data_IF_071440206853
#
_entry.id   IF_071440206853
#
_cell.length_a   1.000
_cell.length_b   1.000
_cell.length_c   1.000
_cell.angle_alpha   90.00
_cell.angle_beta   90.00
_cell.angle_gamma   90.00
#
_symmetry.space_group_name_H-M   'P 1'
#
loop_
_entity.id
_entity.type
_entity.pdbx_description
1 polymer ?
#
# COMPACT_ATOMS: atom_id res chain seq x y z
N UNK A 1 5.48 23.96 19.86
CA UNK A 1 4.25 24.34 18.75
C UNK A 1 3.61 22.48 18.38
N UNK A 2 2.40 22.68 18.31
CA UNK A 2 1.47 21.47 18.47
C UNK A 2 1.60 21.02 16.97
N UNK A 3 1.67 19.41 16.98
CA UNK A 3 1.31 18.74 15.35
C UNK A 3 0.41 18.01 15.64
N UNK A 4 -0.47 17.55 14.54
CA UNK A 4 -1.67 17.18 14.36
C UNK A 4 -2.11 15.97 12.93
N UNK A 5 -1.84 14.89 12.99
CA UNK A 5 -1.98 13.97 12.57
C UNK A 5 -3.10 13.56 13.13
N UNK A 6 -3.95 12.62 11.04
CA UNK A 6 -4.56 11.82 11.33
C UNK A 6 -4.38 10.64 11.10
N UNK A 7 -4.87 9.79 12.36
CA UNK A 7 -4.87 8.08 11.50
C UNK A 7 -6.07 7.84 11.05
N UNK A 8 -6.14 7.58 9.61
CA UNK A 8 -6.82 6.55 8.59
C UNK A 8 -8.13 6.12 9.53
N UNK A 9 -9.32 5.99 9.86
CA UNK A 9 -10.46 4.85 10.17
C UNK A 9 -11.40 4.93 9.25
N UNK A 10 -11.70 4.00 9.11
CA UNK A 10 -13.01 3.78 8.32
C UNK A 10 -14.27 3.25 9.04
N UNK A 11 -14.19 3.24 10.44
CA UNK A 11 -14.97 2.89 11.98
C UNK A 11 -15.06 3.66 12.25
N UNK A 12 -16.51 4.26 13.16
CA UNK A 12 -16.75 5.42 13.71
C UNK A 12 -16.14 5.67 14.95
N UNK A 13 -14.78 4.86 15.45
CA UNK A 13 -13.97 5.02 16.21
C UNK A 13 -13.02 4.20 16.41
N UNK A 14 -11.76 4.41 16.79
CA UNK A 14 -10.18 4.17 16.84
C UNK A 14 -10.84 2.27 17.87
N UNK A 15 -10.16 1.59 17.30
CA UNK A 15 -10.11 -0.15 17.81
C UNK A 15 -8.84 0.01 19.18
N UNK A 16 -8.86 0.43 19.77
CA UNK A 16 -7.48 0.53 20.40
C UNK A 16 -7.64 -0.67 21.44
N UNK A 17 -8.17 -1.59 21.82
CA UNK A 17 -7.90 -2.93 22.50
C UNK A 17 -7.75 -4.09 21.77
N UNK A 18 -8.20 -3.54 20.64
CA UNK A 18 -7.49 -4.81 19.06
C UNK A 18 -6.46 -4.94 18.92
N UNK A 19 -5.81 -3.71 18.88
CA UNK A 19 -4.56 -3.32 18.25
C UNK A 19 -3.17 -3.81 19.30
N UNK A 20 -3.75 -3.21 20.79
CA UNK A 20 -2.78 -3.91 21.86
C UNK A 20 -2.78 -5.08 21.76
N UNK A 21 -3.78 -5.93 21.94
CA UNK A 21 -3.95 -7.40 22.02
C UNK A 21 -3.44 -7.61 20.99
N UNK A 22 -2.99 -7.56 19.66
CA UNK A 22 -1.96 -7.81 18.38
C UNK A 22 -0.97 -7.48 18.36
N UNK A 23 -0.46 -6.50 19.09
CA UNK A 23 0.87 -5.99 19.12
C UNK A 23 1.65 -7.16 20.46
N UNK A 24 0.96 -7.15 21.29
CA UNK A 24 1.42 -7.83 22.85
C UNK A 24 1.21 -9.42 22.05
N UNK A 25 0.37 -10.12 21.31
CA UNK A 25 0.34 -10.88 20.35
C UNK A 25 1.53 -11.45 19.66
N UNK A 26 2.25 -10.39 18.76
CA UNK A 26 3.00 -10.48 17.77
C UNK A 26 4.43 -10.14 18.54
N UNK A 27 4.37 -9.84 19.30
CA UNK A 27 5.61 -9.30 20.67
C UNK A 27 6.44 -10.51 21.49
N UNK A 28 7.54 -9.94 21.58
CA UNK A 28 8.65 -11.24 22.22
C UNK A 28 8.70 -10.26 23.87
N UNK A 29 8.07 -10.96 24.81
CA UNK A 29 8.51 -10.89 25.93
C UNK A 29 10.16 -10.67 26.28
N UNK A 30 10.48 -9.42 26.75
CA UNK A 30 11.64 -9.12 27.47
C UNK A 30 11.54 -9.81 29.47
N UNK A 31 12.88 -9.57 30.24
CA UNK A 31 12.83 -10.22 31.10
C UNK A 31 12.11 -9.27 31.81
N UNK A 32 11.91 -8.11 31.58
CA UNK A 32 11.32 -7.19 32.54
C UNK A 32 9.75 -7.07 32.31
N UNK A 33 9.11 -7.43 33.34
CA UNK A 33 7.22 -7.47 32.75
C UNK A 33 6.34 -6.67 31.94
N UNK A 34 6.85 -5.37 31.67
CA UNK A 34 5.89 -4.21 30.67
C UNK A 34 7.58 -4.10 29.53
N UNK A 35 7.89 -5.15 29.33
CA UNK A 35 9.00 -4.57 27.89
C UNK A 35 8.80 -5.64 27.04
N UNK A 36 8.90 -4.40 26.01
CA UNK A 36 8.45 -6.02 24.60
C UNK A 36 9.61 -5.76 23.25
N UNK A 37 9.75 -6.54 22.43
CA UNK A 37 10.17 -6.85 21.42
C UNK A 37 9.33 -7.01 20.24
N UNK A 38 8.87 -6.24 19.44
CA UNK A 38 8.15 -6.28 18.29
C UNK A 38 9.11 -6.81 16.88
N UNK A 39 8.88 -7.66 16.79
CA UNK A 39 9.97 -8.08 15.25
C UNK A 39 9.59 -6.47 13.93
N UNK A 40 10.82 -6.20 13.27
CA UNK A 40 11.10 -5.09 12.59
C UNK A 40 9.60 -5.69 11.46
N UNK A 41 9.65 -3.99 11.15
CA UNK A 41 8.55 -4.02 9.92
C UNK A 41 8.93 -3.79 8.42
N UNK A 42 10.00 -5.12 8.21
CA UNK A 42 10.89 -4.74 6.88
C UNK A 42 10.01 -4.65 5.52
N UNK A 43 9.28 -6.05 5.42
CA UNK A 43 7.92 -6.63 4.42
C UNK A 43 7.41 -7.46 4.52
N UNK A 44 5.75 -7.33 4.94
CA UNK A 44 4.37 -8.32 4.78
C UNK A 44 4.55 -9.24 3.85
N UNK A 45 5.17 -9.50 2.69
CA UNK A 45 5.26 -10.35 1.72
C UNK A 45 5.91 -11.19 1.69
N UNK A 46 6.61 -11.15 2.65
CA UNK A 46 7.47 -12.83 2.76
C UNK A 46 7.32 -12.47 4.45
N UNK A 47 6.29 -12.70 5.58
CA UNK A 47 6.45 -13.10 6.85
C UNK A 47 6.95 -14.56 7.19
N UNK A 48 8.52 -14.32 7.24
CA UNK A 48 8.71 -15.61 7.46
C UNK A 48 9.16 -15.47 9.12
N UNK A 49 8.70 -16.38 10.03
CA UNK A 49 8.63 -16.66 11.22
C UNK A 49 10.32 -16.37 11.29
N UNK A 50 10.89 -15.33 12.21
CA UNK A 50 12.48 -15.49 12.70
C UNK A 50 12.82 -16.57 13.07
N UNK A 51 13.97 -17.36 12.98
CA UNK A 51 15.02 -18.40 13.17
C UNK A 51 15.08 -18.03 14.33
N UNK A 52 15.48 -19.90 15.56
CA UNK A 52 15.88 -19.19 16.72
C UNK A 52 17.07 -18.07 16.71
N UNK A 53 18.18 -18.64 15.88
CA UNK A 53 19.07 -17.52 15.98
C UNK A 53 18.84 -15.96 15.70
N UNK A 54 17.63 -15.53 14.48
CA UNK A 54 17.68 -14.35 14.15
C UNK A 54 16.76 -13.95 15.39
N UNK A 55 15.48 -14.47 16.17
CA UNK A 55 15.13 -14.20 17.46
C UNK A 55 16.63 -13.54 18.32
N UNK A 56 17.56 -14.33 18.59
CA UNK A 56 18.82 -14.20 19.37
C UNK A 56 19.55 -12.92 19.02
N UNK A 57 19.95 -12.88 17.81
CA UNK A 57 20.50 -11.51 17.17
C UNK A 57 19.93 -10.49 17.34
N UNK A 58 18.25 -10.25 16.90
CA UNK A 58 17.91 -9.55 17.32
C UNK A 58 17.66 -8.95 18.64
N UNK A 59 17.33 -10.07 19.83
CA UNK A 59 17.32 -9.50 21.13
C UNK A 59 18.59 -8.88 21.48
N UNK A 60 20.11 -9.09 20.82
CA UNK A 60 21.51 -8.45 20.78
C UNK A 60 21.30 -7.09 20.70
N UNK A 61 20.63 -6.76 19.53
CA UNK A 61 20.15 -5.22 19.40
C UNK A 61 19.79 -4.39 20.06
N UNK A 62 18.84 -4.86 21.29
CA UNK A 62 18.36 -4.69 22.63
C UNK A 62 18.67 -5.21 23.78
N UNK A 63 20.28 -5.01 24.19
CA UNK A 63 20.41 -5.64 25.25
C UNK A 63 20.44 -5.23 26.81
N UNK A 64 20.55 -4.99 27.74
CA UNK A 64 20.11 -4.44 28.50
C UNK A 64 20.15 -2.59 28.77
N UNK A 65 21.93 -2.69 28.35
CA UNK A 65 22.34 -1.87 28.42
C UNK A 65 21.59 -0.69 27.63
N UNK A 66 21.46 -1.07 26.13
CA UNK A 66 20.68 -0.20 24.95
C UNK A 66 19.20 -0.15 25.86
N UNK A 67 18.31 -1.18 26.58
CA UNK A 67 16.96 -0.72 26.58
C UNK A 67 17.26 0.49 28.12
N UNK A 68 18.16 0.08 29.15
CA UNK A 68 18.60 1.51 29.98
C UNK A 68 18.72 2.34 29.43
N UNK A 69 19.25 2.64 28.58
CA UNK A 69 19.77 4.01 28.00
C UNK A 69 18.37 4.39 27.31
N UNK A 70 17.63 4.12 26.22
CA UNK A 70 16.06 4.20 25.61
C UNK A 70 15.36 4.42 26.68
N UNK A 71 15.13 4.01 27.71
CA UNK A 71 14.21 4.07 28.89
C UNK A 71 14.92 5.37 29.80
N UNK A 72 15.38 5.80 30.09
CA UNK A 72 16.29 6.74 30.88
C UNK A 72 15.49 8.57 29.76
N UNK A 73 15.65 8.50 28.40
CA UNK A 73 15.36 8.96 27.76
C UNK A 73 13.60 9.20 27.65
N UNK A 74 12.87 8.21 27.62
CA UNK A 74 11.41 7.95 28.01
C UNK A 74 11.08 8.13 29.11
N UNK A 75 10.91 7.89 29.94
CA UNK A 75 11.23 8.04 31.57
C UNK A 75 9.53 7.59 31.36
N UNK A 76 9.78 6.16 31.22
CA UNK A 76 8.19 5.51 31.65
C UNK A 76 8.17 5.44 32.92
N UNK A 77 6.35 5.73 33.13
CA UNK A 77 5.84 5.26 34.99
C UNK A 77 6.09 3.64 34.97
N UNK A 78 5.99 3.62 36.05
CA UNK A 78 5.92 1.70 36.62
C UNK A 78 4.78 0.78 35.86
N UNK A 79 3.69 1.74 35.26
CA UNK A 79 2.41 0.81 34.63
C UNK A 79 2.84 0.79 33.49
N UNK A 80 3.53 1.75 32.61
CA UNK A 80 3.60 2.11 31.26
C UNK A 80 4.19 0.54 30.70
N UNK A 81 3.42 0.21 29.47
CA UNK A 81 4.19 -0.54 28.44
C UNK A 81 5.34 -0.32 27.64
N UNK A 82 6.23 -0.67 27.31
CA UNK A 82 7.42 -0.20 26.17
C UNK A 82 7.70 -1.11 25.08
N UNK A 83 7.61 -0.84 23.97
CA UNK A 83 7.88 -1.55 23.04
C UNK A 83 8.81 -1.54 22.22
N UNK A 84 9.95 -2.04 22.08
CA UNK A 84 11.14 -1.64 21.34
C UNK A 84 11.09 -2.34 19.96
N UNK A 85 11.16 -1.80 18.48
CA UNK A 85 11.70 -2.23 17.98
C UNK A 85 12.90 -1.29 16.32
N UNK A 86 13.12 -2.59 16.02
CA UNK A 86 13.99 -1.74 14.38
C UNK A 86 12.75 -1.33 13.28
N UNK A 87 13.56 -0.17 13.00
CA UNK A 87 12.53 0.29 11.87
C UNK A 87 13.56 0.82 10.80
N UNK A 88 13.17 0.74 9.46
CA UNK A 88 13.35 1.26 8.63
C UNK A 88 12.73 2.41 7.78
N UNK A 89 13.65 3.55 7.70
CA UNK A 89 12.44 4.48 7.44
C UNK A 89 12.92 4.79 5.67
N UNK A 90 14.09 4.21 5.44
CA UNK A 90 15.11 4.39 4.26
C UNK A 90 14.78 3.33 3.09
N UNK A 91 13.76 2.98 2.71
CA UNK A 91 13.84 2.30 1.54
C UNK A 91 14.35 1.83 0.44
N UNK A 92 15.58 2.51 0.43
CA UNK A 92 16.87 2.80 -0.37
C UNK A 92 18.23 2.53 -0.08
N UNK A 93 18.49 2.43 0.99
CA UNK A 93 19.44 2.01 1.98
C UNK A 93 18.89 1.46 3.32
N UNK A 94 18.94 0.32 3.16
CA UNK A 94 18.47 -1.16 4.63
C UNK A 94 19.67 -1.09 5.79
N UNK A 95 20.41 -0.22 5.55
CA UNK A 95 21.56 0.27 6.41
C UNK A 95 21.23 1.06 7.50
N UNK A 96 20.53 2.16 7.22
CA UNK A 96 19.97 3.21 8.08
C UNK A 96 18.21 2.96 8.82
N UNK A 97 18.52 1.54 9.53
CA UNK A 97 18.12 1.17 10.57
C UNK A 97 17.95 2.12 11.84
N UNK A 98 16.66 1.87 12.47
CA UNK A 98 16.58 3.20 13.80
C UNK A 98 16.16 1.91 14.65
N UNK A 99 16.24 2.26 16.00
CA UNK A 99 15.30 1.48 16.86
C UNK A 99 14.67 2.59 17.54
N UNK A 100 13.27 1.94 17.26
CA UNK A 100 12.20 2.92 17.59
C UNK A 100 11.45 2.25 19.04
N UNK A 101 11.11 3.36 20.28
CA UNK A 101 10.91 3.02 21.02
C UNK A 101 9.12 3.66 21.45
N UNK A 102 8.15 2.61 21.97
CA UNK A 102 6.95 3.59 22.37
C UNK A 102 6.33 3.11 23.81
N UNK A 103 6.14 4.45 24.31
CA UNK A 103 5.31 3.85 25.63
C UNK A 103 3.49 4.09 24.97
N UNK A 104 3.43 3.08 25.81
CA UNK A 104 1.84 3.09 25.72
C UNK A 104 1.11 2.65 27.39
N UNK A 105 -0.24 3.50 27.64
CA UNK A 105 -0.21 3.43 28.82
C UNK A 105 -1.51 2.33 29.08
N UNK A 106 -2.33 2.31 30.49
CA UNK A 106 -2.83 1.25 30.45
C UNK A 106 -3.81 0.80 29.87
N UNK A 107 -4.71 1.71 28.91
CA UNK A 107 -5.72 2.22 28.18
C UNK A 107 -5.37 1.61 26.95
N UNK A 108 -4.30 1.31 26.61
CA UNK A 108 -3.65 0.79 25.15
C UNK A 108 -3.39 2.30 24.16
N UNK A 109 -2.89 3.49 24.98
CA UNK A 109 -2.63 4.92 24.57
C UNK A 109 -1.45 5.26 24.08
N UNK A 110 -0.95 5.08 22.80
CA UNK A 110 0.78 5.89 23.18
C UNK A 110 0.86 7.08 23.69
N UNK A 111 2.04 7.16 24.17
CA UNK A 111 2.49 8.93 25.20
C UNK A 111 3.48 8.94 24.76
N UNK A 112 4.37 8.32 24.63
CA UNK A 112 5.26 8.87 23.94
C UNK A 112 6.09 7.69 22.51
N UNK A 113 6.67 8.50 21.50
CA UNK A 113 7.24 7.27 20.74
C UNK A 113 8.89 8.23 20.60
N UNK A 114 9.95 7.56 20.75
CA UNK A 114 11.17 8.10 20.23
C UNK A 114 12.13 6.83 19.07
N UNK A 115 12.90 7.91 18.74
CA UNK A 115 13.85 7.43 17.27
C UNK A 115 15.22 7.79 18.20
N UNK A 116 15.68 6.26 17.93
CA UNK A 116 17.77 6.10 18.21
C UNK A 116 18.09 5.35 17.34
N UNK A 117 19.56 6.31 17.21
CA UNK A 117 20.68 5.89 16.05
C UNK A 117 20.66 4.01 16.29
N UNK A 118 20.70 3.58 15.46
CA UNK A 118 21.30 1.92 15.34
C UNK A 118 22.33 1.89 15.69
N UNK A 119 23.65 1.98 14.89
CA UNK A 119 25.08 1.61 15.73
C UNK A 119 25.09 2.28 17.43
N UNK A 120 24.25 3.40 17.35
CA UNK A 120 24.53 4.16 18.76
C UNK A 120 23.67 4.08 19.56
N UNK A 121 23.15 4.01 20.97
CA UNK A 121 21.60 3.99 21.03
C UNK A 121 21.37 5.49 21.34
N UNK A 122 21.84 6.62 20.95
CA UNK A 122 21.86 8.11 21.28
C UNK A 122 20.36 8.69 20.99
N UNK A 123 19.67 9.16 20.92
CA UNK A 123 18.24 9.84 20.69
C UNK A 123 18.60 11.01 19.66
N UNK A 124 17.53 10.48 19.03
CA UNK A 124 17.44 11.53 17.44
C UNK A 124 16.01 12.06 17.36
N UNK A 125 15.33 11.61 17.77
CA UNK A 125 14.10 12.05 17.99
C UNK A 125 12.90 11.84 18.95
N UNK A 126 11.96 12.29 19.25
CA UNK A 126 11.15 11.99 20.67
C UNK A 126 10.08 13.39 20.34
N UNK A 127 8.80 12.64 19.77
CA UNK A 127 7.69 13.58 20.76
C UNK A 127 6.68 12.69 21.96
N UNK A 128 5.87 13.18 22.69
CA UNK A 128 5.27 13.52 23.55
C UNK A 128 4.00 13.26 22.91
N UNK A 129 2.85 12.65 22.93
CA UNK A 129 1.16 12.30 22.60
C UNK A 129 0.46 12.92 23.57
N UNK A 130 -0.23 13.95 23.33
CA UNK A 130 -1.17 14.20 24.06
C UNK A 130 -2.72 14.08 24.01
N UNK A 131 -2.86 13.27 23.10
CA UNK A 131 -4.27 13.38 22.87
C UNK A 131 -4.35 12.24 21.39
N UNK A 132 -5.21 11.23 21.49
CA UNK A 132 -5.37 10.44 20.40
C UNK A 132 -6.90 10.11 20.74
N UNK A 133 -7.78 11.07 20.05
CA UNK A 133 -9.51 10.89 19.59
C UNK A 133 -9.36 9.61 19.44
N UNK A 134 -10.88 9.78 19.51
CA UNK A 134 -11.65 8.03 18.87
C UNK A 134 -11.96 8.80 17.51
N UNK A 135 -12.40 9.59 17.10
CA UNK A 135 -11.93 10.11 15.42
C UNK A 135 -10.57 9.86 14.19
N UNK A 136 -9.51 9.16 15.84
CA UNK A 136 -8.49 8.97 15.42
C UNK A 136 -7.43 10.27 15.04
N UNK A 137 -7.70 11.64 15.57
CA UNK A 137 -6.96 12.64 15.43
C UNK A 137 -6.00 12.71 16.26
N UNK A 138 -5.26 13.14 16.46
CA UNK A 138 -3.82 12.58 17.06
C UNK A 138 -3.33 13.99 16.99
N UNK A 139 -2.92 14.86 18.46
CA UNK A 139 -2.41 15.90 18.66
C UNK A 139 -0.76 15.73 19.54
N UNK A 140 0.20 16.22 18.76
CA UNK A 140 1.44 15.57 19.92
C UNK A 140 2.30 16.61 19.77
N UNK A 141 3.44 16.64 20.97
CA UNK A 141 4.59 17.72 20.81
C UNK A 141 5.79 17.36 20.20
N UNK A 142 6.49 17.64 19.25
CA UNK A 142 8.14 17.27 19.14
C UNK A 142 8.85 17.91 20.53
N UNK A 143 9.60 16.87 21.19
CA UNK A 143 10.59 17.26 22.20
C UNK A 143 11.78 17.58 21.84
N UNK A 144 11.88 16.67 21.06
CA UNK A 144 13.86 16.50 20.33
C UNK A 144 13.60 15.77 18.76
N UNK A 145 14.60 16.60 18.45
CA UNK A 145 14.46 16.25 16.45
C UNK A 145 14.37 17.34 15.61
N UNK A 146 15.32 17.32 14.62
CA UNK A 146 13.98 18.09 13.27
C UNK A 146 12.88 18.49 13.16
N UNK A 147 12.24 19.58 13.36
CA UNK A 147 10.80 19.49 12.60
C UNK A 147 10.47 19.41 11.39
N UNK A 148 9.19 18.77 11.07
CA UNK A 148 8.84 17.83 9.94
C UNK A 148 9.47 17.29 9.90
N UNK A 149 10.37 16.69 9.22
CA UNK A 149 10.91 14.91 9.05
C UNK A 149 10.89 13.95 9.81
N UNK A 150 10.79 14.64 11.77
CA UNK A 150 10.58 13.72 12.27
C UNK A 150 9.53 13.80 12.78
N UNK A 151 8.84 14.69 12.59
CA UNK A 151 7.52 14.63 12.96
C UNK A 151 6.49 13.45 11.85
N UNK A 152 7.46 13.72 10.83
CA UNK A 152 6.21 13.16 10.31
C UNK A 152 6.31 11.46 10.07
N UNK A 153 7.98 10.83 10.42
CA UNK A 153 8.70 9.40 10.88
C UNK A 153 7.81 9.23 12.21
N UNK A 154 7.82 9.78 13.15
CA UNK A 154 7.14 9.73 14.59
C UNK A 154 5.72 9.69 14.69
N UNK A 155 5.03 10.55 13.98
CA UNK A 155 3.66 10.07 13.45
C UNK A 155 3.07 9.02 12.29
N UNK A 156 4.08 8.68 11.51
CA UNK A 156 4.17 7.44 10.70
C UNK A 156 3.96 6.33 11.78
N UNK A 157 4.97 6.35 12.46
CA UNK A 157 5.34 5.02 13.65
C UNK A 157 3.59 4.92 14.25
N UNK A 158 3.18 5.91 15.14
CA UNK A 158 2.05 6.21 15.61
C UNK A 158 0.62 5.68 15.02
N UNK A 159 0.38 5.94 13.62
CA UNK A 159 -0.35 5.55 12.93
C UNK A 159 0.17 4.13 12.21
N UNK A 160 1.08 3.53 12.20
CA UNK A 160 0.90 2.53 11.80
C UNK A 160 0.91 1.59 12.62
N UNK A 161 0.88 1.85 14.17
CA UNK A 161 0.37 0.86 15.66
C UNK A 161 -0.89 0.78 15.29
N UNK A 162 -1.86 1.88 15.05
CA UNK A 162 -3.68 1.92 14.78
C UNK A 162 -4.04 1.80 13.41
N UNK A 163 -3.36 1.68 12.36
CA UNK A 163 -4.05 1.68 10.87
C UNK A 163 -3.12 0.18 10.42
N UNK A 164 -4.23 -0.64 10.57
CA UNK A 164 -3.99 -2.05 10.14
C UNK A 164 -3.86 -2.26 8.51
N UNK A 165 -2.80 -1.65 7.70
CA UNK A 165 -2.46 -1.87 6.33
C UNK A 165 -0.93 -1.08 5.97
N UNK A 166 0.07 -1.86 6.30
CA UNK A 166 1.00 -1.26 6.20
C UNK A 166 1.21 -1.70 4.32
N UNK A 167 2.27 -0.69 3.74
CA UNK A 167 2.45 -0.63 2.21
C UNK A 167 1.57 -0.58 1.52
N UNK A 168 1.21 0.68 1.51
CA UNK A 168 1.19 1.20 0.34
C UNK A 168 2.48 0.94 -0.16
N UNK A 169 2.38 0.59 -1.86
CA UNK A 169 3.65 0.63 -2.62
C UNK A 169 4.20 2.33 -2.48
N UNK A 170 5.89 2.41 -2.50
CA UNK A 170 6.39 3.68 -2.33
C UNK A 170 6.77 4.61 -3.07
N UNK A 171 5.17 4.81 -3.66
CA UNK A 171 4.77 5.85 -4.18
C UNK A 171 3.40 6.80 -3.31
N UNK A 172 2.92 5.92 -2.68
CA UNK A 172 1.60 6.43 -2.16
C UNK A 172 2.27 7.31 -0.84
N UNK A 173 1.95 8.55 -0.92
CA UNK A 173 1.90 10.00 0.26
C UNK A 173 1.22 9.52 1.07
N UNK A 174 1.40 8.90 2.10
CA UNK A 174 0.42 9.15 3.31
C UNK A 174 0.34 10.55 3.65
N UNK A 175 -0.95 10.74 4.85
CA UNK A 175 -1.23 12.08 5.16
C UNK A 175 0.17 12.80 6.13
N UNK A 176 0.83 13.81 5.64
CA UNK A 176 1.71 14.03 6.63
C UNK A 176 1.02 15.36 7.80
N UNK A 177 1.55 14.86 8.85
CA UNK A 177 1.29 15.53 10.38
C UNK A 177 1.13 17.18 9.80
N UNK A 178 0.50 17.93 10.29
CA UNK A 178 0.72 19.58 10.57
C UNK A 178 0.45 20.40 11.41
N UNK A 179 1.58 21.38 11.87
CA UNK A 179 2.34 21.76 12.39
C UNK A 179 0.91 23.32 12.78
N UNK A 180 0.89 23.67 13.99
CA UNK A 180 -0.09 24.43 14.01
C UNK A 180 0.60 25.05 15.81
N UNK A 181 0.15 26.29 15.56
CA UNK A 181 1.08 27.11 16.37
C UNK A 181 -0.09 27.58 17.30
N UNK A 182 -1.43 27.50 17.69
CA UNK A 182 -2.52 27.85 18.27
C UNK A 182 -3.29 26.73 19.51
N UNK A 183 -2.50 25.30 19.08
CA UNK A 183 -3.53 23.76 19.63
C UNK A 183 -5.14 24.07 18.39
N UNK A 184 -5.15 24.59 17.57
CA UNK A 184 -6.27 25.03 16.87
C UNK A 184 -6.57 23.35 16.03
N UNK A 185 -7.44 22.76 16.60
CA UNK A 185 -8.12 21.90 16.03
C UNK A 185 -9.10 21.87 14.59
N UNK A 186 -9.59 23.15 15.01
CA UNK A 186 -10.28 22.79 13.29
C UNK A 186 -9.55 23.39 12.08
N UNK A 187 -8.20 24.19 12.31
CA UNK A 187 -7.53 24.36 11.68
C UNK A 187 -6.80 23.36 11.22
N UNK A 188 -6.22 22.69 12.31
CA UNK A 188 -5.75 21.04 11.69
C UNK A 188 -7.01 20.45 10.62
N UNK A 189 -7.76 19.88 11.32
CA UNK A 189 -8.94 19.15 10.46
C UNK A 189 -9.04 20.01 9.08
N UNK A 190 -8.81 21.28 8.60
CA UNK A 190 -9.11 22.08 7.49
C UNK A 190 -7.47 21.47 6.66
N UNK A 191 -6.17 22.07 7.57
CA UNK A 191 -5.11 21.48 6.48
C UNK A 191 -5.21 19.76 6.29
N UNK A 192 -5.26 19.28 7.18
CA UNK A 192 -5.09 17.50 6.99
C UNK A 192 -6.50 17.37 5.72
N UNK A 193 -7.79 18.13 5.63
CA UNK A 193 -8.56 17.75 4.60
C UNK A 193 -8.19 18.47 3.32
N UNK A 194 -7.13 19.60 3.40
CA UNK A 194 -6.92 19.78 2.34
C UNK A 194 -5.37 19.48 1.66
N UNK A 195 -4.47 18.43 2.55
CA UNK A 195 -4.00 16.76 2.02
C UNK A 195 -4.78 16.00 1.27
N UNK A 196 -5.84 15.98 1.75
CA UNK A 196 -6.88 14.82 0.94
C UNK A 196 -7.23 15.44 -0.52
N UNK A 197 -7.80 16.67 -0.56
CA UNK A 197 -7.88 17.13 -1.74
C UNK A 197 -7.15 17.31 -3.45
N UNK A 198 -5.82 17.89 -2.82
CA UNK A 198 -4.58 17.71 -3.29
C UNK A 198 -4.30 15.96 -3.47
N UNK A 199 -4.58 15.49 -2.55
CA UNK A 199 -3.98 13.98 -3.56
C UNK A 199 -4.83 13.44 -3.91
N UNK A 200 -5.95 13.52 -4.23
CA UNK A 200 -7.11 13.01 -5.17
C UNK A 200 -7.17 13.45 -6.22
N UNK A 201 -6.36 14.94 -6.62
CA UNK A 201 -5.75 15.85 -7.73
C UNK A 201 -5.11 15.36 -8.32
N UNK A 202 -3.91 14.71 -7.61
CA UNK A 202 -2.66 13.82 -8.33
C UNK A 202 -2.96 12.42 -8.78
N UNK A 203 -3.55 12.01 -7.86
CA UNK A 203 -4.36 10.48 -8.39
C UNK A 203 -4.91 10.78 -9.99
N UNK A 204 -5.82 11.66 -10.00
CA UNK A 204 -6.65 12.10 -11.13
C UNK A 204 -5.83 12.36 -12.34
N UNK A 205 -4.22 13.22 -12.17
CA UNK A 205 -3.52 13.54 -13.36
C UNK A 205 -2.62 12.69 -13.48
N UNK A 206 -1.82 11.94 -12.83
CA UNK A 206 -1.18 10.82 -12.55
C UNK A 206 -2.18 9.35 -13.71
N UNK A 207 -3.46 9.22 -13.45
CA UNK A 207 -4.15 8.18 -14.09
C UNK A 207 -4.32 8.61 -15.28
N UNK A 208 -5.02 9.73 -15.49
CA UNK A 208 -5.02 10.67 -17.01
C UNK A 208 -4.13 10.03 -17.74
N UNK A 209 -2.68 10.92 -17.48
CA UNK A 209 -1.69 10.81 -18.39
C UNK A 209 -1.27 9.49 -18.42
N UNK A 210 -1.27 8.39 -17.21
CA UNK A 210 -1.20 6.89 -17.75
C UNK A 210 -1.95 6.94 -18.70
N UNK A 211 -3.70 6.39 -18.85
CA UNK A 211 -4.65 6.89 -20.12
C UNK A 211 -3.92 7.04 -21.55
N UNK A 212 -3.44 8.07 -21.29
CA UNK A 212 -2.96 8.95 -22.96
C UNK A 212 -1.56 8.29 -23.64
N UNK A 213 -0.77 7.74 -22.20
CA UNK A 213 0.31 6.81 -22.27
C UNK A 213 0.00 5.62 -22.96
N UNK A 214 -0.90 5.03 -22.53
CA UNK A 214 -1.51 3.66 -22.96
C UNK A 214 -2.38 3.92 -23.86
N UNK A 215 -3.25 4.82 -24.22
CA UNK A 215 -3.79 5.54 -25.79
C UNK A 215 -2.95 5.49 -26.55
N UNK A 216 -1.89 6.33 -27.09
CA UNK A 216 -0.90 6.61 -27.93
C UNK A 216 0.14 5.64 -28.09
N UNK A 217 1.03 5.15 -26.81
CA UNK A 217 2.33 3.87 -27.08
C UNK A 217 1.72 2.33 -27.88
N UNK A 218 1.81 2.32 -29.02
CA UNK A 218 2.12 0.87 -29.78
C UNK A 218 3.28 0.23 -28.99
N UNK A 219 3.48 -0.33 -28.06
CA UNK A 219 4.65 -1.63 -28.02
C UNK A 219 4.83 -2.11 -26.39
N UNK A 220 5.04 -3.07 -26.41
CA UNK A 220 5.81 -4.02 -25.14
C UNK A 220 5.81 -2.90 -23.61
N UNK A 221 6.24 -2.02 -23.83
CA UNK A 221 5.97 -0.87 -22.15
C UNK A 221 4.56 -1.24 -21.87
N UNK A 222 3.73 -1.56 -22.69
CA UNK A 222 2.14 -1.04 -21.95
C UNK A 222 1.42 -2.12 -21.14
N UNK A 223 2.03 -3.43 -21.12
CA UNK A 223 1.82 -4.25 -20.03
C UNK A 223 2.59 -3.55 -18.42
N UNK A 224 3.77 -3.66 -18.38
CA UNK A 224 3.88 -2.98 -17.27
C UNK A 224 3.19 -1.70 -16.42
N UNK A 225 2.79 -1.14 -17.81
CA UNK A 225 2.26 0.36 -17.46
C UNK A 225 0.53 0.26 -17.04
N UNK A 226 0.37 -1.41 -17.31
CA UNK A 226 -0.97 -1.79 -16.68
C UNK A 226 -1.37 -2.45 -15.51
N UNK A 227 -0.23 -3.30 -14.59
CA UNK A 227 -0.04 -3.30 -13.35
C UNK A 227 -0.06 -1.95 -12.60
N UNK A 228 0.69 -1.03 -12.49
CA UNK A 228 0.68 -0.19 -12.50
C UNK A 228 -0.63 1.01 -12.11
N UNK A 229 -1.17 1.27 -13.57
CA UNK A 229 -2.35 1.80 -13.22
C UNK A 229 -3.53 1.25 -12.29
N UNK A 230 -3.36 -0.13 -12.80
CA UNK A 230 -4.53 -0.99 -11.56
C UNK A 230 -4.29 -0.52 -9.58
N UNK A 231 -3.22 -0.72 -9.99
CA UNK A 231 -2.70 -0.30 -8.43
C UNK A 231 -3.17 1.21 -7.94
N UNK A 232 -2.82 2.06 -9.00
CA UNK A 232 -2.82 3.18 -8.47
C UNK A 232 -4.64 3.69 -8.38
N UNK A 233 -5.65 2.94 -9.88
CA UNK A 233 -6.35 3.00 -9.30
C UNK A 233 -7.40 2.91 -7.75
N UNK A 234 -6.71 1.31 -7.04
CA UNK A 234 -6.96 0.85 -6.22
C UNK A 234 -6.72 1.59 -5.11
N UNK A 235 -5.47 2.24 -5.25
CA UNK A 235 -5.04 3.23 -3.98
C UNK A 235 -6.00 4.72 -3.76
N UNK A 236 -6.43 5.10 -5.30
CA UNK A 236 -6.98 6.42 -5.33
C UNK A 236 -7.90 6.10 -4.87
N UNK A 237 -8.85 4.92 -5.00
CA UNK A 237 -10.37 4.26 -4.29
C UNK A 237 -10.17 4.36 -2.71
N UNK A 238 -9.04 3.80 -2.57
CA UNK A 238 -9.10 3.63 -0.95
C UNK A 238 -8.92 4.86 -0.28
N UNK A 239 -7.38 5.74 -0.98
CA UNK A 239 -8.07 7.02 -0.42
C UNK A 239 -9.27 8.48 -0.16
N UNK A 240 -10.15 8.16 -1.22
CA UNK A 240 -10.96 8.61 -1.29
C UNK A 240 -12.45 7.70 -0.46
N UNK A 241 -11.84 6.66 -0.23
CA UNK A 241 -12.97 6.49 1.39
C UNK A 241 -12.56 6.75 2.65
N UNK A 242 -11.07 6.83 2.41
CA UNK A 242 -11.05 7.57 3.92
C UNK A 242 -11.09 8.88 4.02
N UNK A 243 -11.13 9.75 3.09
CA UNK A 243 -11.54 11.16 2.70
C UNK A 243 -12.98 11.27 3.02
N UNK A 244 -13.93 10.44 2.78
CA UNK A 244 -15.45 10.48 3.05
C UNK A 244 -15.73 10.10 4.08
N UNK A 245 -14.95 9.24 4.91
CA UNK A 245 -14.89 8.67 6.60
C UNK A 245 -14.22 10.18 7.28
N UNK A 246 -13.26 10.88 7.12
CA UNK A 246 -12.76 12.26 7.63
C UNK A 246 -13.87 12.78 7.66
N UNK A 247 -14.38 13.04 6.14
CA UNK A 247 -15.62 14.33 6.27
C UNK A 247 -16.77 13.43 7.34
N UNK A 248 -17.06 12.64 7.30
CA UNK A 248 -18.24 12.15 8.19
C UNK A 248 -18.09 12.50 10.22
N UNK A 249 -16.43 12.08 10.15
CA UNK A 249 -16.14 12.01 11.54
C UNK A 249 -16.30 13.59 11.85
N UNK A 250 -15.40 14.23 11.38
CA UNK A 250 -15.35 15.66 11.67
C UNK A 250 -16.67 16.79 11.31
N UNK A 251 -18.05 16.34 10.34
CA UNK A 251 -18.99 16.93 10.15
C UNK A 251 -18.51 18.11 8.89
N UNK A 252 -17.82 17.57 8.39
CA UNK A 252 -17.59 19.09 7.25
C UNK A 252 -18.58 18.96 6.25
N UNK A 253 -18.67 20.16 6.11
CA UNK A 253 -19.58 20.48 5.02
C UNK A 253 -20.18 19.77 3.88
N UNK A 254 -21.04 19.29 3.69
CA UNK A 254 -21.69 18.76 2.41
C UNK A 254 -21.21 18.65 1.50
N UNK A 255 -20.57 20.06 0.66
CA UNK A 255 -20.09 20.21 -0.51
C UNK A 255 -18.98 19.82 -1.03
N UNK A 256 -17.71 19.27 0.81
CA UNK A 256 -17.25 18.55 0.69
C UNK A 256 -17.24 16.81 0.28
N UNK A 257 -18.59 16.45 0.78
CA UNK A 257 -18.32 15.04 0.61
C UNK A 257 -18.97 14.90 -1.24
N UNK A 258 -19.70 16.01 -1.40
CA UNK A 258 -20.12 16.16 -2.79
C UNK A 258 -18.90 16.14 -3.72
N UNK A 259 -17.90 17.05 -3.34
CA UNK A 259 -16.44 17.03 -4.06
C UNK A 259 -15.82 15.07 -4.13
N UNK A 260 -16.02 14.61 -3.06
CA UNK A 260 -15.38 13.55 -3.20
C UNK A 260 -16.06 12.46 -3.98
N UNK A 261 -17.10 12.62 -3.85
CA UNK A 261 -18.37 11.61 -4.55
C UNK A 261 -18.15 11.49 -5.95
N UNK A 262 -17.84 13.21 -6.33
CA UNK A 262 -17.68 13.46 -7.99
C UNK A 262 -16.45 12.76 -8.51
N UNK A 263 -15.58 12.91 -7.48
CA UNK A 263 -13.96 12.35 -7.49
C UNK A 263 -13.59 11.14 -7.80
N UNK A 264 -14.80 10.26 -7.29
CA UNK A 264 -15.11 8.84 -6.79
C UNK A 264 -15.49 8.51 -8.11
N UNK A 265 -16.87 9.05 -9.00
CA UNK A 265 -17.25 8.77 -9.70
C UNK A 265 -16.69 9.09 -10.84
N UNK A 266 -16.26 9.95 -10.98
CA UNK A 266 -15.00 10.46 -11.94
C UNK A 266 -14.24 9.36 -12.37
N UNK A 267 -13.39 8.75 -11.08
CA UNK A 267 -12.47 7.85 -11.28
C UNK A 267 -13.18 6.34 -11.50
N UNK A 268 -14.19 6.29 -11.31
CA UNK A 268 -14.61 4.64 -11.55
C UNK A 268 -14.89 5.05 -13.48
N UNK A 269 -15.21 6.23 -13.83
CA UNK A 269 -15.38 6.31 -15.58
C UNK A 269 -14.38 5.68 -16.50
N UNK A 270 -13.01 6.60 -15.46
CA UNK A 270 -11.50 6.19 -15.80
C UNK A 270 -11.34 5.45 -15.84
N UNK A 271 -11.34 3.80 -14.78
CA UNK A 271 -11.15 2.87 -14.49
C UNK A 271 -12.19 1.88 -15.83
N UNK A 272 -13.33 2.19 -16.63
CA UNK A 272 -14.23 2.00 -17.19
C UNK A 272 -13.56 1.72 -18.62
N UNK A 273 -13.02 3.40 -18.50
CA UNK A 273 -12.16 3.73 -20.10
C UNK A 273 -11.30 2.76 -20.26
N UNK A 274 -10.48 2.96 -19.11
CA UNK A 274 -9.36 1.83 -19.09
C UNK A 274 -9.14 0.83 -19.22
N UNK A 275 -10.32 -0.37 -18.75
CA UNK A 275 -10.40 -1.25 -19.23
C UNK A 275 -11.08 -1.52 -20.65
N UNK A 276 -11.35 -1.11 -21.00
CA UNK A 276 -12.13 -0.47 -22.78
C UNK A 276 -11.11 -0.78 -23.60
N UNK A 277 -10.37 0.37 -23.47
CA UNK A 277 -8.52 0.03 -24.01
C UNK A 277 -7.90 -1.08 -23.69
N UNK A 278 -8.02 -1.84 -22.75
CA UNK A 278 -7.78 -3.09 -22.62
C UNK A 278 -7.91 -3.75 -23.25
N UNK A 279 -9.49 -4.48 -23.35
CA UNK A 279 -9.72 -5.01 -24.24
C UNK A 279 -9.69 -4.65 -25.45
N UNK A 280 -9.85 -3.88 -26.43
CA UNK A 280 -9.63 -3.32 -27.51
C UNK A 280 -7.90 -3.78 -27.86
N UNK A 281 -7.16 -3.29 -27.13
CA UNK A 281 -5.39 -3.75 -27.18
C UNK A 281 -5.26 -5.42 -27.52
N UNK A 282 -6.32 -5.83 -26.29
CA UNK A 282 -5.93 -7.23 -26.10
C UNK A 282 -6.94 -7.91 -27.91
N UNK A 283 -7.85 -7.41 -28.38
CA UNK A 283 -8.61 -8.09 -29.66
C UNK A 283 -7.59 -7.67 -30.56
N UNK A 284 -6.81 -6.69 -30.78
CA UNK A 284 -5.96 -6.18 -31.58
C UNK A 284 -4.54 -6.90 -32.15
N UNK A 285 -3.81 -7.15 -30.54
CA UNK A 285 -2.88 -7.96 -30.33
C UNK A 285 -3.09 -9.36 -30.67
N UNK A 286 -4.29 -9.99 -30.18
CA UNK A 286 -4.28 -11.64 -30.51
C UNK A 286 -4.92 -11.31 -32.28
N UNK A 287 -5.41 -10.43 -32.86
CA UNK A 287 -5.88 -10.70 -33.94
C UNK A 287 -4.58 -10.78 -35.20
N UNK A 288 -3.52 -10.02 -34.79
CA UNK A 288 -1.89 -9.79 -35.17
C UNK A 288 -1.55 -11.07 -34.61
N UNK A 289 -1.40 -11.87 -33.68
CA UNK A 289 -1.12 -13.07 -33.46
C UNK A 289 -1.87 -13.93 -34.19
N UNK A 290 -2.75 -13.89 -34.34
CA UNK A 290 -3.85 -14.79 -35.16
C UNK A 290 -3.62 -14.98 -36.72
N UNK A 291 -2.95 -13.93 -37.20
CA UNK A 291 -2.61 -13.15 -38.43
C UNK A 291 -1.38 -14.15 -38.86
N UNK A 292 -0.76 -13.85 -38.07
CA UNK A 292 0.74 -14.64 -38.30
C UNK A 292 0.97 -15.80 -38.44
N UNK A 293 0.61 -16.46 -37.34
CA UNK A 293 0.12 -17.95 -37.16
C UNK A 293 -1.14 -18.52 -38.28
N UNK A 294 -1.73 -17.56 -38.95
CA UNK A 294 -2.56 -18.33 -40.13
C UNK A 294 -1.31 -18.36 -41.54
N UNK A 295 0.03 -17.03 -41.42
CA UNK A 295 0.32 -16.96 -42.40
C UNK A 295 1.44 -18.11 -42.72
N UNK A 296 2.14 -18.37 -41.27
CA UNK A 296 2.88 -19.57 -40.67
C UNK A 296 2.53 -20.79 -41.03
N UNK A 297 1.29 -21.09 -40.63
CA UNK A 297 0.77 -22.09 -40.99
C UNK A 297 0.01 -22.03 -42.46
N UNK A 298 -0.47 -21.19 -43.46
CA UNK A 298 -0.31 -21.54 -44.63
C UNK A 298 1.16 -21.73 -45.56
N UNK A 299 2.20 -21.31 -44.87
CA UNK A 299 3.57 -21.39 -45.57
C UNK A 299 4.05 -22.91 -45.34
N UNK A 300 3.76 -23.05 -44.14
CA UNK A 300 3.82 -24.43 -43.99
C UNK A 300 3.34 -25.59 -44.35
N UNK A 301 2.35 -25.45 -44.44
CA UNK A 301 1.42 -26.06 -45.38
C UNK A 301 2.08 -26.47 -46.77
N UNK A 302 2.02 -25.14 -47.38
CA UNK A 302 2.73 -24.91 -48.86
C UNK A 302 3.87 -25.80 -48.79
N UNK A 303 5.08 -25.57 -47.94
CA UNK A 303 5.88 -26.44 -47.90
C UNK A 303 5.73 -27.71 -48.20
N UNK A 304 5.20 -28.54 -46.50
CA UNK A 304 4.44 -29.93 -46.86
C UNK A 304 4.14 -30.24 -47.96
N UNK A 305 3.15 -29.52 -49.01
CA UNK A 305 2.60 -29.45 -50.10
C UNK A 305 3.57 -29.80 -51.20
N UNK A 306 4.55 -29.03 -51.37
CA UNK A 306 5.36 -29.40 -52.50
C UNK A 306 6.19 -30.78 -52.10
N UNK A 307 6.33 -31.26 -51.18
CA UNK A 307 7.05 -32.63 -50.40
C UNK A 307 6.16 -33.77 -51.48
N UNK A 308 4.65 -33.89 -50.83
CA UNK A 308 3.74 -34.54 -50.34
C UNK A 308 2.98 -35.21 -51.83
N UNK A 309 2.53 -33.53 -52.26
CA UNK A 309 1.77 -33.48 -53.26
C UNK A 309 2.19 -32.59 -54.29
N UNK A 310 3.03 -32.84 -55.03
CA UNK A 310 3.92 -31.69 -55.51
C UNK A 310 3.11 -31.11 -57.00
N UNK A 311 2.11 -32.08 -57.24
CA UNK A 311 0.76 -32.26 -58.22
C UNK A 311 0.02 -30.89 -58.40
N UNK A 312 -0.47 -31.14 -57.06
CA UNK A 312 -1.50 -29.81 -56.57
C UNK A 312 -0.96 -29.28 -55.25
N UNK A 313 -0.24 -28.72 -55.07
CA UNK A 313 0.47 -28.20 -53.72
C UNK A 313 -0.66 -27.50 -52.90
N UNK A 314 -1.38 -26.21 -53.43
CA UNK A 314 -2.29 -25.11 -53.28
C UNK A 314 -3.08 -26.01 -52.79
N UNK A 315 -3.66 -26.81 -53.57
CA UNK A 315 -4.98 -27.40 -53.12
C UNK A 315 -4.97 -27.96 -51.70
N UNK A 316 -3.87 -28.77 -51.53
CA UNK A 316 -3.34 -29.70 -50.35
C UNK A 316 -2.84 -28.91 -49.38
N UNK A 317 -2.17 -27.64 -49.69
CA UNK A 317 -1.85 -26.70 -48.59
C UNK A 317 -3.44 -25.88 -48.03
N UNK A 318 -4.28 -25.51 -48.43
CA UNK A 318 -5.68 -25.15 -48.35
C UNK A 318 -6.57 -26.00 -47.33
N UNK A 319 -6.51 -27.26 -47.82
CA UNK A 319 -7.54 -28.15 -46.93
C UNK A 319 -6.51 -28.54 -46.05
N UNK A 320 -5.01 -28.52 -45.36
CA UNK A 320 -4.34 -28.55 -44.46
C UNK A 320 -5.10 -27.70 -43.64
N UNK A 321 -4.35 -26.59 -44.33
CA UNK A 321 -4.90 -25.15 -43.35
C UNK A 321 -5.89 -24.89 -42.71
N UNK A 322 -7.18 -25.63 -43.41
CA UNK A 322 -8.77 -25.73 -42.68
C UNK A 322 -8.58 -26.80 -41.43
N UNK A 323 -8.17 -27.80 -42.08
CA UNK A 323 -8.35 -28.46 -40.86
C UNK A 323 -7.39 -28.24 -39.51
N UNK A 324 -6.40 -27.09 -39.63
CA UNK A 324 -5.29 -26.91 -38.78
C UNK A 324 -6.65 -26.04 -37.96
N UNK A 325 -6.98 -25.24 -38.68
CA UNK A 325 -7.88 -23.88 -38.30
C UNK A 325 -9.24 -24.40 -37.46
N UNK A 326 -9.75 -25.54 -37.88
CA UNK A 326 -10.54 -26.33 -36.93
C UNK A 326 -10.56 -26.93 -36.04
N UNK A 327 -9.26 -27.62 -36.07
CA UNK A 327 -8.61 -28.10 -34.88
C UNK A 327 -8.45 -27.20 -33.97
N UNK A 328 -7.65 -26.25 -33.94
CA UNK A 328 -7.74 -24.93 -33.22
C UNK A 328 -9.01 -24.20 -32.49
N UNK A 329 -9.96 -24.28 -33.38
CA UNK A 329 -11.28 -23.77 -33.20
C UNK A 329 -11.91 -24.53 -31.82
N UNK A 330 -12.20 -26.09 -32.43
CA UNK A 330 -12.38 -27.33 -31.69
C UNK A 330 -11.71 -26.88 -30.27
N UNK A 331 -10.16 -27.00 -29.93
CA UNK A 331 -9.73 -27.02 -28.89
C UNK A 331 -9.78 -25.71 -27.92
N UNK A 332 -10.14 -24.58 -28.67
CA UNK A 332 -10.18 -23.33 -28.02
C UNK A 332 -11.56 -23.41 -27.37
N UNK A 333 -12.43 -24.18 -27.70
CA UNK A 333 -14.14 -24.30 -27.57
C UNK A 333 -14.32 -25.10 -26.41
N UNK A 334 -13.49 -25.90 -26.53
CA UNK A 334 -13.39 -27.65 -25.25
C UNK A 334 -12.45 -26.78 -24.13
N UNK A 335 -12.00 -25.70 -23.94
CA UNK A 335 -10.84 -25.20 -23.54
C UNK A 335 -11.70 -23.88 -22.51
N UNK A 336 -12.60 -23.18 -23.23
CA UNK A 336 -12.98 -22.15 -22.63
C UNK A 336 -14.47 -22.70 -22.04
N UNK A 337 -14.70 -23.39 -22.55
CA UNK A 337 -16.12 -24.48 -21.62
C UNK A 337 -15.47 -24.86 -20.06
N UNK A 338 -14.37 -25.39 -19.67
CA UNK A 338 -13.74 -26.19 -18.71
C UNK A 338 -13.51 -24.67 -17.64
N UNK A 339 -13.02 -23.48 -17.98
CA UNK A 339 -12.63 -22.27 -17.21
C UNK A 339 -13.96 -21.56 -16.53
N UNK A 340 -14.89 -22.51 -15.77
CA UNK A 340 -16.01 -21.88 -15.05
C UNK A 340 -15.09 -20.72 -14.38
N UNK A 341 -15.26 -19.32 -14.59
CA UNK A 341 -15.15 -18.00 -14.29
C UNK A 341 -15.97 -18.02 -13.05
N UNK A 342 -15.27 -18.53 -11.57
CA UNK A 342 -15.76 -18.24 -10.69
C UNK A 342 -16.73 -16.82 -10.42
N UNK A 343 -18.26 -16.74 -10.53
CA UNK A 343 -18.69 -15.27 -10.01
C UNK A 343 -18.27 -15.17 -8.86
N UNK A 344 -17.49 -14.10 -9.02
CA UNK A 344 -17.30 -13.02 -7.79
C UNK A 344 -18.56 -12.39 -7.25
N UNK A 345 -19.57 -12.98 -6.88
CA UNK A 345 -20.57 -12.46 -6.54
C UNK A 345 -19.53 -10.87 -5.10
N UNK A 346 -19.64 -9.91 -5.71
CA UNK A 346 -19.46 -9.06 -4.90
C UNK A 346 -20.80 -8.47 -4.22
N UNK A 347 -20.93 -9.14 -3.14
CA UNK A 347 -21.64 -8.54 -2.04
C UNK A 347 -21.36 -7.40 -1.36
N UNK A 348 -21.89 -6.06 -1.37
CA UNK A 348 -21.33 -4.84 -0.83
C UNK A 348 -22.42 -4.56 0.20
#
# INVERSE_FOLDING_TARGET
MSWYGWIPIITSTLLVENVIRDIRRSSLSTETRNEHLLLPKINQAELIPLSGQDKQKYNRRFDQSTRATMRFHLNPASTDEVYYYLRDFDDKDTTNLHRVAVIVNNDGFVKKVALFGFSNPKLEALAVIENIETTGLMNYELIHGEPYTHAMQLFGEVRDIYHEHIYAPHGDFALQPVEIESNNKDEAIKKIFAQYQKKILLYHSLIKNMIHEVGDGYGIKSARNFENVSAILSSAKGEMVYARSFIRLFNLPENSMASINNSLESLNILTVRFNDLLLLRSLLSNTRIYIITLVATIYAALQLAKIVAPSYPVIFSFVSTIVVILLIGYHSHTTTKKRKIPKITLEL
#
